data_IF_558519025501
#
_entry.id   IF_558519025501
#
_cell.length_a   1.000
_cell.length_b   1.000
_cell.length_c   1.000
_cell.angle_alpha   90.00
_cell.angle_beta   90.00
_cell.angle_gamma   90.00
#
_symmetry.space_group_name_H-M   'P 1'
#
loop_
_entity.id
_entity.type
_entity.pdbx_description
1 polymer ?
#
# COMPACT_ATOMS: atom_id res chain seq x y z
N UNK A 1 3.27 15.19 5.34
CA UNK A 1 4.12 15.89 5.55
C UNK A 1 5.00 14.30 6.08
N UNK A 2 6.17 13.82 5.48
CA UNK A 2 6.60 12.51 5.88
C UNK A 2 7.41 12.49 7.33
N UNK A 3 6.73 11.20 8.06
CA UNK A 3 7.26 11.13 9.22
C UNK A 3 8.57 10.57 9.78
N UNK A 4 8.93 9.61 8.68
CA UNK A 4 9.88 8.82 8.80
C UNK A 4 9.48 7.33 9.49
N UNK A 5 8.24 7.59 9.92
CA UNK A 5 8.16 6.37 11.52
C UNK A 5 7.30 5.26 10.61
N UNK A 6 7.51 3.91 11.12
CA UNK A 6 6.78 3.10 10.90
C UNK A 6 5.53 2.95 11.19
N UNK A 7 4.41 2.73 10.27
CA UNK A 7 3.06 2.50 10.47
C UNK A 7 2.43 0.66 10.81
N UNK A 8 2.14 0.93 12.35
CA UNK A 8 1.70 -0.31 12.87
C UNK A 8 0.45 -0.03 13.37
N UNK A 9 -0.52 -0.83 12.72
CA UNK A 9 -2.10 -0.44 13.32
C UNK A 9 -2.19 0.74 12.60
N UNK A 10 -2.70 1.80 13.62
CA UNK A 10 -3.17 3.19 13.61
C UNK A 10 -2.27 4.34 14.69
N UNK A 11 -1.09 3.53 14.93
CA UNK A 11 0.08 4.09 15.65
C UNK A 11 1.48 4.22 14.66
N UNK A 12 2.06 5.07 14.74
CA UNK A 12 3.50 5.57 14.38
C UNK A 12 4.71 5.36 15.69
N UNK A 13 5.26 4.68 15.08
CA UNK A 13 6.52 4.20 15.96
C UNK A 13 7.99 3.90 15.63
N UNK A 14 8.96 4.18 16.11
CA UNK A 14 10.64 4.79 15.19
C UNK A 14 11.36 4.11 16.83
N UNK A 15 10.98 3.37 17.12
CA UNK A 15 11.84 2.64 18.14
C UNK A 15 13.28 1.90 18.03
N UNK A 16 13.84 1.62 16.77
CA UNK A 16 14.90 1.16 16.22
C UNK A 16 15.87 2.53 16.77
N UNK A 17 17.38 2.01 16.73
CA UNK A 17 18.17 2.84 17.14
C UNK A 17 18.66 3.02 15.69
N UNK A 18 18.65 2.26 14.78
CA UNK A 18 19.24 2.84 13.59
C UNK A 18 17.93 3.68 12.45
N UNK A 19 19.21 4.29 12.17
CA UNK A 19 18.33 5.63 11.29
C UNK A 19 18.89 5.96 9.94
N UNK A 20 18.15 6.33 8.75
CA UNK A 20 18.85 6.56 7.48
C UNK A 20 17.84 7.69 7.04
N UNK A 21 18.82 8.29 5.96
CA UNK A 21 18.02 9.30 5.17
C UNK A 21 18.49 8.95 3.46
N UNK A 22 16.90 8.78 2.78
CA UNK A 22 17.15 8.71 1.52
C UNK A 22 18.09 9.70 0.71
N UNK A 23 18.68 9.04 -0.38
CA UNK A 23 19.68 10.26 -1.23
C UNK A 23 18.93 10.48 -2.50
N UNK A 24 18.63 11.56 -2.43
CA UNK A 24 18.42 12.16 -4.49
C UNK A 24 19.54 11.56 -5.03
N UNK A 25 19.54 10.20 -6.10
CA UNK A 25 20.37 10.04 -7.26
C UNK A 25 20.71 11.40 -8.12
N UNK A 26 20.08 11.86 -8.62
CA UNK A 26 20.37 12.82 -8.95
C UNK A 26 21.78 13.78 -8.98
N UNK A 27 21.16 14.57 -7.48
CA UNK A 27 21.45 15.60 -7.32
C UNK A 27 22.99 15.10 -6.86
N UNK A 28 22.41 13.41 -5.98
CA UNK A 28 23.96 12.29 -4.77
C UNK A 28 23.48 14.10 -3.64
N UNK A 29 21.90 14.03 -3.29
CA UNK A 29 22.28 14.78 -2.34
C UNK A 29 21.49 14.21 -0.92
N UNK A 30 21.37 14.23 0.38
CA UNK A 30 20.55 13.98 1.23
C UNK A 30 19.24 14.32 0.88
N UNK A 31 18.17 13.58 1.37
CA UNK A 31 16.93 13.78 1.34
C UNK A 31 16.53 13.96 3.09
N UNK A 32 15.33 15.15 3.05
CA UNK A 32 15.89 15.85 5.00
C UNK A 32 14.73 14.62 5.88
N UNK A 33 13.98 13.65 4.95
CA UNK A 33 13.14 12.48 5.84
C UNK A 33 14.52 11.55 6.39
N UNK A 34 14.21 11.56 7.97
CA UNK A 34 14.90 10.50 8.55
C UNK A 34 13.69 9.36 8.69
N UNK A 35 14.51 8.25 8.52
CA UNK A 35 13.48 7.65 8.45
C UNK A 35 14.59 6.30 9.61
N UNK A 36 13.49 5.62 10.35
CA UNK A 36 14.06 4.60 11.13
C UNK A 36 13.91 3.11 11.36
N UNK A 37 14.52 2.04 11.11
CA UNK A 37 14.56 1.16 10.91
C UNK A 37 13.71 0.21 11.65
N UNK A 38 12.36 -0.51 11.30
CA UNK A 38 11.44 -1.86 12.45
C UNK A 38 12.33 -2.38 13.06
N UNK A 39 12.43 -2.26 14.69
CA UNK A 39 12.80 -3.28 15.40
C UNK A 39 11.74 -4.36 15.02
N UNK A 40 12.63 -5.94 15.72
CA UNK A 40 11.81 -7.16 15.59
C UNK A 40 10.41 -6.86 16.43
N UNK A 41 10.40 -6.17 17.77
CA UNK A 41 9.01 -6.07 18.20
C UNK A 41 8.27 -5.23 17.63
N UNK A 42 8.40 -4.06 16.91
CA UNK A 42 7.69 -3.65 16.04
C UNK A 42 6.78 -4.27 14.64
N UNK A 43 8.04 -5.23 14.17
CA UNK A 43 7.59 -6.27 12.89
C UNK A 43 6.54 -7.26 13.83
N UNK A 44 6.87 -7.47 15.14
CA UNK A 44 5.84 -8.19 15.72
C UNK A 44 4.73 -7.75 16.40
N UNK A 45 4.67 -6.65 16.67
CA UNK A 45 3.12 -5.66 16.89
C UNK A 45 2.42 -5.35 15.34
N UNK A 46 3.07 -5.57 14.03
CA UNK A 46 2.52 -5.26 12.93
C UNK A 46 1.99 -6.34 12.72
N UNK A 47 2.33 -7.67 12.69
CA UNK A 47 2.13 -8.75 12.11
C UNK A 47 0.74 -9.36 13.09
N UNK A 48 1.17 -8.92 15.03
CA UNK A 48 0.01 -9.38 15.65
C UNK A 48 -1.73 -8.39 15.45
N UNK A 49 -0.63 -7.18 14.98
CA UNK A 49 -2.56 -5.98 14.76
C UNK A 49 -3.20 -6.55 13.42
N UNK A 50 -2.46 -6.85 12.11
CA UNK A 50 -2.63 -7.52 10.79
C UNK A 50 -3.31 -8.76 11.42
N UNK A 51 -3.34 -9.68 12.35
CA UNK A 51 -3.81 -10.98 12.67
C UNK A 51 -5.04 -10.43 13.29
N UNK A 52 -4.77 -9.98 14.26
CA UNK A 52 -6.24 -9.64 14.97
C UNK A 52 -7.44 -8.60 13.80
N UNK A 53 -6.99 -7.90 12.37
CA UNK A 53 -7.50 -7.25 11.79
C UNK A 53 -8.12 -8.52 10.81
N UNK A 54 -7.48 -9.30 10.46
CA UNK A 54 -8.28 -10.43 9.51
C UNK A 54 -9.15 -10.97 10.01
N UNK A 55 -9.63 -11.42 11.39
CA UNK A 55 -10.59 -11.55 11.83
C UNK A 55 -12.03 -11.01 11.31
N UNK A 56 -12.03 -9.67 11.54
CA UNK A 56 -13.01 -9.17 10.82
C UNK A 56 -12.78 -9.03 8.83
N UNK A 57 -11.51 -8.62 8.54
CA UNK A 57 -11.51 -8.80 7.48
C UNK A 57 -11.86 -9.63 6.00
N UNK A 58 -11.25 -10.98 6.85
CA UNK A 58 -11.99 -12.67 6.20
C UNK A 58 -14.03 -12.42 5.80
N UNK A 59 -14.36 -11.89 6.63
CA UNK A 59 -16.03 -11.80 6.39
C UNK A 59 -16.22 -11.14 5.77
N UNK A 60 -15.34 -9.85 4.98
CA UNK A 60 -16.07 -8.99 4.29
C UNK A 60 -16.14 -9.18 2.93
N UNK A 61 -17.40 -8.75 2.38
CA UNK A 61 -17.95 -9.04 0.83
C UNK A 61 -17.10 -8.85 -0.10
N UNK A 62 -17.30 -9.37 -1.23
CA UNK A 62 -16.36 -8.92 -2.73
C UNK A 62 -16.88 -7.50 -2.59
N UNK A 63 -18.01 -6.84 -2.53
CA UNK A 63 -18.32 -5.43 -2.82
C UNK A 63 -17.81 -4.62 -1.72
N UNK A 64 -17.50 -4.88 -0.17
CA UNK A 64 -16.80 -3.92 0.64
C UNK A 64 -15.59 -4.22 0.18
N UNK A 65 -14.53 -5.13 0.09
CA UNK A 65 -12.97 -5.24 -0.50
C UNK A 65 -12.82 -4.24 -1.89
N UNK A 66 -13.76 -4.61 -2.84
CA UNK A 66 -14.06 -3.71 -4.39
C UNK A 66 -13.79 -2.57 -3.75
N UNK A 67 -14.80 -1.70 -2.63
CA UNK A 67 -14.56 -0.05 -2.35
C UNK A 67 -13.62 0.06 -1.76
N UNK A 68 -12.88 -0.73 -0.74
CA UNK A 68 -11.82 -0.54 0.15
C UNK A 68 -10.69 -0.24 -0.86
N UNK A 69 -10.87 -0.91 -2.27
CA UNK A 69 -9.43 -0.82 -3.17
C UNK A 69 -9.59 0.13 -4.14
N UNK A 70 -11.05 0.41 -4.27
CA UNK A 70 -11.19 1.92 -5.24
C UNK A 70 -11.06 3.14 -3.87
N UNK A 71 -11.33 2.91 -2.76
CA UNK A 71 -10.94 3.91 -1.95
C UNK A 71 -9.35 4.07 -2.48
N UNK A 72 -8.54 3.40 -2.14
CA UNK A 72 -6.74 3.38 -2.26
C UNK A 72 -6.60 4.17 -3.55
N UNK A 73 -7.30 3.57 -4.68
CA UNK A 73 -6.96 3.89 -5.75
C UNK A 73 -7.20 5.65 -5.99
N UNK A 74 -8.14 6.44 -5.54
CA UNK A 74 -8.56 7.28 -5.24
C UNK A 74 -7.66 8.43 -4.47
N UNK A 75 -7.24 7.89 -2.86
CA UNK A 75 -6.44 8.66 -2.50
C UNK A 75 -5.05 8.60 -3.03
N UNK A 76 -4.76 7.78 -3.74
CA UNK A 76 -3.20 7.77 -4.62
C UNK A 76 -3.64 8.62 -5.75
N UNK A 77 -4.46 8.82 -6.30
CA UNK A 77 -5.05 10.24 -7.69
C UNK A 77 -4.74 11.12 -6.50
N UNK A 78 -5.34 11.48 -5.68
CA UNK A 78 -6.03 12.39 -4.93
C UNK A 78 -4.66 13.19 -4.13
N UNK A 79 -3.35 12.07 -3.90
CA UNK A 79 -2.01 12.83 -3.50
C UNK A 79 -1.11 13.55 -4.50
N UNK A 80 -1.98 13.50 -5.78
CA UNK A 80 -0.74 14.63 -7.29
C UNK A 80 0.01 14.41 -7.33
N UNK A 81 0.21 15.40 -7.60
CA UNK A 81 2.44 15.73 -7.82
C UNK A 81 3.24 15.58 -6.43
N UNK A 82 2.26 15.86 -5.12
CA UNK A 82 3.27 15.02 -4.11
C UNK A 82 3.93 13.72 -3.69
N UNK A 83 3.38 12.98 -4.56
CA UNK A 83 3.30 11.57 -4.93
C UNK A 83 4.55 10.75 -5.64
N UNK A 84 4.20 12.29 -7.09
CA UNK A 84 5.11 12.21 -8.33
C UNK A 84 6.59 13.04 -7.51
N UNK A 85 6.70 13.44 -7.03
CA UNK A 85 7.61 14.85 -7.10
C UNK A 85 8.79 13.86 -5.88
N UNK A 86 8.11 12.75 -4.93
CA UNK A 86 8.86 12.50 -4.17
C UNK A 86 9.57 10.87 -4.68
N UNK A 87 8.53 10.18 -5.77
CA UNK A 87 9.10 8.94 -6.40
C UNK A 87 9.87 9.44 -7.10
N UNK A 88 10.18 10.66 -8.37
CA UNK A 88 11.25 11.13 -8.75
C UNK A 88 12.57 11.29 -7.72
N UNK A 89 12.44 12.34 -6.62
CA UNK A 89 13.38 12.55 -5.97
C UNK A 89 14.29 11.22 -5.15
N UNK A 90 13.28 10.07 -4.87
CA UNK A 90 13.80 9.15 -4.15
C UNK A 90 14.51 8.08 -5.76
N UNK A 91 14.10 8.13 -6.61
CA UNK A 91 14.78 7.35 -7.86
C UNK A 91 15.07 7.85 -9.10
N UNK A 92 14.93 9.14 -9.16
CA UNK A 92 15.61 9.70 -10.10
C UNK A 92 14.73 9.65 -11.58
N UNK A 93 13.71 8.69 -11.42
CA UNK A 93 13.11 8.99 -12.60
C UNK A 93 12.58 9.55 -13.05
N UNK A 94 12.44 9.82 -14.48
CA UNK A 94 11.53 11.12 -14.88
C UNK A 94 10.05 11.19 -14.91
N UNK A 95 9.58 12.31 -15.16
CA UNK A 95 7.92 12.52 -14.84
C UNK A 95 7.14 11.85 -14.97
N UNK A 96 7.27 11.40 -16.53
CA UNK A 96 6.23 10.52 -17.61
C UNK A 96 6.18 9.46 -16.95
N UNK A 97 7.82 8.63 -16.65
CA UNK A 97 7.79 7.35 -16.52
C UNK A 97 7.12 7.41 -14.74
N UNK A 98 6.93 8.13 -14.02
CA UNK A 98 6.51 7.83 -12.79
C UNK A 98 5.18 8.46 -12.57
N UNK A 99 4.63 9.04 -13.77
CA UNK A 99 3.13 9.14 -13.99
C UNK A 99 2.67 7.98 -14.85
N UNK A 100 3.46 7.35 -15.57
CA UNK A 100 2.78 5.83 -15.88
C UNK A 100 2.96 5.08 -14.82
N UNK A 101 3.94 4.99 -13.76
CA UNK A 101 3.91 4.34 -12.64
C UNK A 101 2.75 4.02 -11.80
N UNK A 102 2.22 5.27 -11.62
CA UNK A 102 0.87 5.77 -11.10
C UNK A 102 -0.18 4.94 -11.67
N UNK A 103 -0.48 5.25 -12.86
CA UNK A 103 -1.35 4.81 -13.78
C UNK A 103 -1.32 3.23 -13.74
N UNK A 104 -0.12 2.69 -13.88
CA UNK A 104 -0.18 0.54 -13.71
C UNK A 104 -1.10 0.42 -12.54
N UNK A 105 -0.37 1.57 -10.95
CA UNK A 105 -0.86 0.75 -9.82
C UNK A 105 -2.22 0.87 -9.57
N UNK A 106 -2.78 2.12 -10.34
CA UNK A 106 -4.16 2.14 -10.12
C UNK A 106 -5.28 1.41 -11.27
N UNK A 107 -4.69 1.15 -12.04
CA UNK A 107 -5.15 0.18 -12.71
C UNK A 107 -5.06 -1.39 -12.53
N UNK A 108 -3.98 -1.33 -11.94
CA UNK A 108 -4.36 -3.20 -11.13
C UNK A 108 -5.30 -2.90 -9.66
N UNK A 109 -5.35 -2.15 -9.16
CA UNK A 109 -6.02 -1.43 -7.84
C UNK A 109 -7.41 -1.82 -8.46
N UNK A 110 -8.11 -1.27 -9.44
CA UNK A 110 -9.14 -1.40 -10.21
C UNK A 110 -9.39 -2.85 -10.86
N UNK A 111 -8.39 -3.38 -11.73
CA UNK A 111 -8.58 -4.62 -12.26
C UNK A 111 -8.92 -5.78 -10.72
N UNK A 112 -8.35 -5.71 -9.85
CA UNK A 112 -8.46 -6.19 -8.46
C UNK A 112 -10.07 -5.86 -7.83
N UNK A 113 -10.51 -5.09 -7.56
CA UNK A 113 -11.64 -4.16 -7.32
C UNK A 113 -13.08 -5.16 -8.40
N UNK A 114 -12.80 -4.85 -9.42
CA UNK A 114 -13.52 -5.81 -10.69
C UNK A 114 -13.66 -6.88 -10.13
N UNK A 115 -12.43 -7.78 -10.40
CA UNK A 115 -12.42 -9.17 -10.09
C UNK A 115 -13.33 -9.36 -8.57
N UNK A 116 -12.92 -8.67 -7.80
CA UNK A 116 -14.05 -9.05 -6.70
C UNK A 116 -15.73 -8.95 -6.55
N UNK A 117 -15.67 -7.89 -7.55
CA UNK A 117 -17.49 -7.79 -7.64
C UNK A 117 -17.73 -8.93 -8.70
N UNK A 118 -17.32 -9.27 -9.63
CA UNK A 118 -17.57 -10.03 -10.11
C UNK A 118 -17.64 -11.67 -9.91
N UNK A 119 -16.86 -11.54 -9.06
CA UNK A 119 -17.28 -12.86 -7.91
C UNK A 119 -16.35 -14.47 -8.54
N UNK A 120 -15.73 -14.87 -9.55
CA UNK A 120 -15.38 -15.26 -10.09
C UNK A 120 -14.21 -16.26 -9.20
N UNK A 121 -13.15 -15.29 -8.59
CA UNK A 121 -12.30 -15.80 -7.72
C UNK A 121 -12.78 -16.98 -6.42
N UNK A 122 -13.81 -16.80 -6.15
CA UNK A 122 -14.49 -18.08 -5.31
C UNK A 122 -15.02 -19.32 -6.00
N UNK A 123 -14.81 -19.52 -7.09
CA UNK A 123 -14.54 -21.11 -8.07
C UNK A 123 -15.73 -21.45 -7.42
N UNK A 124 -16.77 -20.67 -6.89
CA UNK A 124 -18.11 -21.69 -6.54
C UNK A 124 -18.42 -22.35 -7.61
N UNK A 125 -18.97 -23.71 -6.84
CA UNK A 125 -19.22 -25.36 -8.04
C UNK A 125 -20.50 -25.50 -7.46
N UNK A 126 -21.41 -25.72 -8.50
CA UNK A 126 -22.79 -26.65 -7.68
C UNK A 126 -22.93 -27.86 -8.12
N UNK A 127 -23.11 -29.00 -7.20
CA UNK A 127 -23.16 -30.40 -7.70
C UNK A 127 -24.24 -30.36 -7.67
N UNK A 128 -24.97 -30.85 -9.15
CA UNK A 128 -26.38 -31.31 -8.79
C UNK A 128 -26.57 -32.69 -9.18
N UNK A 129 -27.45 -33.09 -8.18
CA UNK A 129 -27.91 -34.54 -8.21
C UNK A 129 -27.84 -35.24 -9.93
N UNK A 130 -27.82 -36.16 -10.19
CA UNK A 130 -27.95 -36.67 -11.86
C UNK A 130 -29.45 -37.46 -11.64
N UNK A 131 -30.39 -37.19 -12.64
CA UNK A 131 -31.53 -37.89 -12.32
C UNK A 131 -31.70 -39.52 -12.64
#
# INVERSE_FOLDING_TARGET
>A
MLTGKNYIGYSLSSDGTTSFNTINPKTNQTNSTLFYEATTDEVNQAVSKAHGAFAAYQNYSGTQKSSFLTAIAGELLQLGDTLIEQVMTETGLGYERVVAERGRTLWQLQMFADLLLDGSWVDATIDTAIP
#
